data_IF_148373136521
#
_entry.id   IF_148373136521
#
_cell.length_a   1.000
_cell.length_b   1.000
_cell.length_c   1.000
_cell.angle_alpha   90.00
_cell.angle_beta   90.00
_cell.angle_gamma   90.00
#
_symmetry.space_group_name_H-M   'P 1'
#
loop_
_entity.id
_entity.type
_entity.pdbx_description
1 polymer ?
#
# COMPACT_ATOMS: atom_id res chain seq x y z
N UNK A 1 -59.96 -77.47 27.84
CA UNK A 1 -58.92 -78.51 29.01
C UNK A 1 -57.68 -78.16 27.71
N UNK A 2 -56.67 -77.49 28.30
CA UNK A 2 -54.85 -77.31 28.28
C UNK A 2 -55.17 -77.36 26.84
N UNK A 3 -54.45 -76.27 25.86
CA UNK A 3 -53.64 -75.75 24.75
C UNK A 3 -52.27 -75.16 25.23
N UNK A 4 -51.79 -75.74 26.26
CA UNK A 4 -50.63 -75.11 26.46
C UNK A 4 -49.13 -75.60 26.58
N UNK A 5 -48.46 -75.51 25.72
CA UNK A 5 -47.01 -75.68 25.51
C UNK A 5 -46.14 -75.53 24.39
N UNK A 6 -46.83 -74.96 22.86
CA UNK A 6 -46.12 -74.25 21.85
C UNK A 6 -45.20 -73.51 21.81
N UNK A 7 -45.88 -72.33 23.08
CA UNK A 7 -45.66 -71.20 22.72
C UNK A 7 -44.25 -70.86 23.37
N UNK A 8 -43.31 -72.10 24.58
CA UNK A 8 -42.07 -71.54 24.88
C UNK A 8 -41.16 -72.12 24.22
N UNK A 9 -41.44 -72.72 22.79
CA UNK A 9 -40.09 -73.12 22.10
C UNK A 9 -39.72 -72.32 21.36
N UNK A 10 -40.57 -71.18 20.83
CA UNK A 10 -40.13 -70.05 20.09
C UNK A 10 -39.25 -69.07 20.52
N UNK A 11 -39.76 -68.77 21.94
CA UNK A 11 -38.90 -67.38 22.78
C UNK A 11 -37.60 -67.97 22.95
N UNK A 12 -36.86 -68.73 22.71
CA UNK A 12 -35.46 -69.27 22.92
C UNK A 12 -34.73 -69.55 21.44
N UNK A 13 -34.89 -69.15 20.65
CA UNK A 13 -33.75 -68.77 19.12
C UNK A 13 -33.65 -67.69 19.33
N UNK A 14 -34.04 -66.23 20.20
CA UNK A 14 -33.91 -64.94 19.99
C UNK A 14 -32.91 -63.92 20.42
N UNK A 15 -31.90 -65.66 20.79
CA UNK A 15 -30.65 -64.99 21.84
C UNK A 15 -29.32 -64.83 21.77
N UNK A 16 -29.28 -65.68 20.45
CA UNK A 16 -27.63 -66.06 19.71
C UNK A 16 -27.29 -65.42 18.66
N UNK A 17 -27.64 -64.14 18.54
CA UNK A 17 -26.50 -63.71 17.77
C UNK A 17 -26.01 -62.16 18.38
N UNK A 18 -24.88 -62.91 19.10
CA UNK A 18 -23.62 -62.23 19.30
C UNK A 18 -22.87 -62.40 17.68
N UNK A 19 -23.39 -61.63 17.04
CA UNK A 19 -22.31 -61.69 15.92
C UNK A 19 -21.06 -60.75 16.28
N UNK A 20 -20.16 -61.21 16.43
CA UNK A 20 -18.90 -60.64 16.55
C UNK A 20 -18.91 -59.01 15.93
N UNK A 21 -19.30 -58.74 15.71
CA UNK A 21 -18.87 -57.43 14.88
C UNK A 21 -17.53 -57.07 15.03
N UNK A 22 -16.54 -57.61 13.83
CA UNK A 22 -15.69 -57.18 13.65
C UNK A 22 -16.04 -55.88 12.98
N UNK A 23 -15.39 -55.02 14.35
CA UNK A 23 -14.68 -53.99 13.95
C UNK A 23 -13.54 -54.43 13.52
N UNK A 24 -13.44 -54.13 12.00
CA UNK A 24 -13.04 -53.31 10.91
C UNK A 24 -13.11 -52.04 12.08
N UNK A 25 -11.88 -51.73 12.34
CA UNK A 25 -10.81 -50.52 11.94
C UNK A 25 -11.23 -50.43 10.33
N UNK A 26 -11.95 -49.74 9.79
CA UNK A 26 -11.79 -49.06 8.96
C UNK A 26 -10.71 -48.32 9.35
N UNK A 27 -9.21 -48.76 9.52
CA UNK A 27 -7.86 -47.83 8.74
C UNK A 27 -9.09 -46.89 7.82
N UNK A 28 -9.74 -46.01 8.00
CA UNK A 28 -9.70 -45.08 7.62
C UNK A 28 -8.50 -44.63 6.58
N UNK A 29 -8.32 -44.96 5.62
CA UNK A 29 -7.28 -44.18 4.64
C UNK A 29 -7.00 -43.25 5.12
N UNK A 30 -6.54 -43.02 6.29
CA UNK A 30 -5.80 -41.24 6.42
C UNK A 30 -4.80 -41.27 5.61
N UNK A 31 -5.49 -41.11 4.28
CA UNK A 31 -4.23 -40.30 3.35
C UNK A 31 -3.83 -39.22 4.35
N UNK A 32 -2.17 -39.04 4.91
CA UNK A 32 -1.68 -38.42 5.32
C UNK A 32 -2.20 -36.86 4.94
N UNK A 33 -3.33 -36.22 5.80
CA UNK A 33 -4.00 -34.88 5.75
C UNK A 33 -2.31 -33.94 5.33
N UNK A 34 -1.84 -34.02 5.65
CA UNK A 34 -0.20 -33.18 5.39
C UNK A 34 0.40 -33.64 4.28
N UNK A 35 0.05 -34.84 4.23
CA UNK A 35 0.68 -35.62 2.25
C UNK A 35 -0.16 -34.89 1.04
N UNK A 36 -1.92 -34.88 1.75
CA UNK A 36 -2.49 -34.30 0.58
C UNK A 36 -2.75 -33.19 0.43
N UNK A 37 -2.18 -32.42 1.29
CA UNK A 37 -1.82 -30.51 1.66
C UNK A 37 -1.03 -30.57 0.96
N UNK A 38 0.19 -31.05 1.04
CA UNK A 38 1.28 -31.02 0.11
C UNK A 38 1.20 -31.19 -1.06
N UNK A 39 0.26 -32.07 -1.92
CA UNK A 39 -0.06 -32.28 -3.25
C UNK A 39 -0.86 -30.88 -3.46
N UNK A 40 -1.45 -30.44 -2.92
CA UNK A 40 -2.41 -29.44 -3.45
C UNK A 40 -1.64 -28.15 -3.31
N UNK A 41 -0.59 -27.69 -2.14
CA UNK A 41 0.00 -27.03 -2.76
C UNK A 41 0.97 -26.81 -3.80
N UNK A 42 1.33 -28.09 -3.95
CA UNK A 42 2.33 -27.94 -5.42
C UNK A 42 1.49 -28.11 -7.07
N UNK A 43 0.18 -28.66 -6.69
CA UNK A 43 -0.44 -28.18 -7.85
C UNK A 43 -0.99 -26.76 -7.91
N UNK A 44 -0.82 -25.86 -6.73
CA UNK A 44 -1.04 -24.40 -6.51
C UNK A 44 0.08 -24.03 -6.79
N UNK A 45 1.45 -24.26 -6.88
CA UNK A 45 2.78 -23.58 -7.26
C UNK A 45 2.77 -23.68 -8.62
N UNK A 46 2.41 -24.77 -9.30
CA UNK A 46 2.48 -25.44 -10.79
C UNK A 46 1.96 -24.44 -11.37
N UNK A 47 0.26 -24.35 -10.86
CA UNK A 47 -0.65 -22.97 -12.08
C UNK A 47 0.07 -21.71 -11.75
N UNK A 48 0.44 -21.55 -10.08
CA UNK A 48 1.51 -20.25 -10.69
C UNK A 48 2.55 -19.68 -11.07
N UNK A 49 3.30 -20.84 -11.57
CA UNK A 49 4.12 -20.97 -12.37
C UNK A 49 4.12 -21.11 -13.74
N UNK A 50 2.44 -21.37 -14.19
CA UNK A 50 2.25 -20.81 -15.59
C UNK A 50 1.41 -19.50 -15.54
N UNK A 51 0.94 -18.84 -14.75
CA UNK A 51 0.56 -17.46 -14.19
C UNK A 51 -0.69 -17.68 -13.72
N UNK A 52 -1.67 -18.62 -13.79
CA UNK A 52 -3.06 -18.74 -13.62
C UNK A 52 -3.00 -18.33 -11.78
N UNK A 53 -3.12 -16.88 -11.65
CA UNK A 53 -3.02 -16.94 -10.42
C UNK A 53 -3.93 -16.90 -9.59
N UNK A 54 -5.12 -16.94 -10.28
CA UNK A 54 -6.93 -17.21 -9.56
C UNK A 54 -7.43 -18.85 -9.58
N UNK A 55 -6.19 -19.54 -10.06
CA UNK A 55 -6.53 -20.59 -10.00
C UNK A 55 -5.48 -21.50 -8.81
N UNK A 56 -4.59 -20.74 -8.49
CA UNK A 56 -3.09 -21.18 -7.82
C UNK A 56 -3.73 -20.49 -6.43
N UNK A 57 -4.43 -19.69 -6.33
CA UNK A 57 -4.43 -18.93 -4.87
C UNK A 57 -6.37 -19.97 -4.59
N UNK A 58 -7.08 -20.38 -5.35
CA UNK A 58 -8.09 -21.29 -4.79
C UNK A 58 -7.42 -22.57 -4.31
N UNK A 59 -6.35 -23.20 -5.05
CA UNK A 59 -5.55 -24.30 -4.51
C UNK A 59 -5.23 -23.80 -3.60
N UNK A 60 -3.96 -22.97 -3.28
CA UNK A 60 -3.45 -22.39 -1.92
C UNK A 60 -4.26 -22.20 -0.94
N UNK A 61 -5.66 -22.06 -0.73
CA UNK A 61 -6.49 -21.78 0.08
C UNK A 61 -7.18 -23.24 0.60
N UNK A 62 -7.34 -24.41 -0.75
CA UNK A 62 -7.71 -25.38 -0.29
C UNK A 62 -6.86 -26.13 0.23
N UNK A 63 -5.40 -26.15 0.12
CA UNK A 63 -4.23 -26.23 1.31
C UNK A 63 -4.55 -26.03 2.00
N UNK A 64 -4.60 -24.53 2.29
CA UNK A 64 -4.38 -23.58 4.13
C UNK A 64 -5.79 -24.41 4.58
N UNK A 65 -6.79 -24.89 4.03
CA UNK A 65 -8.09 -25.55 4.44
C UNK A 65 -7.76 -26.91 5.17
N UNK A 66 -7.39 -27.33 4.10
CA UNK A 66 -7.40 -28.73 4.66
C UNK A 66 -6.58 -28.92 6.10
N UNK A 67 -5.37 -28.39 6.13
CA UNK A 67 -3.99 -28.95 6.85
C UNK A 67 -3.80 -27.40 7.85
N UNK A 68 -4.77 -26.45 8.76
CA UNK A 68 -4.27 -25.48 9.13
C UNK A 68 -3.03 -24.81 10.35
N UNK A 69 -2.80 -26.33 10.85
CA UNK A 69 -1.76 -26.47 12.06
C UNK A 69 -0.73 -26.23 11.29
N UNK A 70 -0.69 -26.58 9.99
CA UNK A 70 0.75 -27.13 9.40
C UNK A 70 1.58 -25.66 9.00
N UNK A 71 3.43 -25.90 9.31
CA UNK A 71 4.19 -24.63 8.61
C UNK A 71 3.60 -24.09 6.84
N UNK A 72 2.79 -24.71 6.26
CA UNK A 72 2.78 -24.88 5.12
C UNK A 72 1.37 -24.12 4.37
N UNK A 73 0.54 -24.03 5.55
CA UNK A 73 -0.43 -23.04 5.67
C UNK A 73 -0.32 -21.37 5.62
N UNK A 74 0.71 -20.95 6.49
CA UNK A 74 0.15 -19.44 6.35
C UNK A 74 1.71 -19.24 4.95
N UNK A 75 2.62 -20.10 4.80
CA UNK A 75 3.19 -19.71 3.23
C UNK A 75 2.34 -19.98 2.15
N UNK A 76 1.22 -20.66 1.81
CA UNK A 76 0.36 -20.95 1.04
C UNK A 76 -0.64 -19.52 1.02
N UNK A 77 -0.74 -19.01 2.41
CA UNK A 77 -1.67 -17.65 1.84
C UNK A 77 -1.02 -16.67 1.28
N UNK A 78 0.25 -16.48 2.16
CA UNK A 78 1.51 -15.36 1.34
C UNK A 78 2.13 -15.47 -0.07
N UNK A 79 2.49 -16.56 -0.53
CA UNK A 79 2.24 -16.96 -1.88
C UNK A 79 1.31 -16.77 -2.85
N UNK A 80 -0.19 -16.84 -2.67
CA UNK A 80 -1.12 -16.33 -3.07
C UNK A 80 -1.55 -15.24 -2.99
N UNK A 81 -1.40 -14.41 -1.87
CA UNK A 81 -1.50 -13.16 -2.27
C UNK A 81 -0.13 -12.48 -3.11
N UNK A 82 0.84 -12.50 -2.54
CA UNK A 82 2.06 -12.41 -3.73
C UNK A 82 1.59 -12.40 -5.42
N UNK A 83 0.90 -14.00 -5.17
CA UNK A 83 0.78 -14.10 -7.23
C UNK A 83 -0.10 -13.06 -7.24
N UNK A 84 -1.53 -13.16 -6.54
CA UNK A 84 -2.41 -11.63 -6.69
C UNK A 84 -1.73 -10.16 -7.43
N UNK A 85 -1.00 -10.00 -6.26
CA UNK A 85 -0.37 -9.00 -6.79
C UNK A 85 0.47 -8.55 -7.79
N UNK A 86 1.21 -9.67 -7.91
CA UNK A 86 2.22 -9.86 -9.37
C UNK A 86 1.14 -9.49 -11.10
N UNK A 87 0.38 -9.70 -10.74
CA UNK A 87 -0.99 -9.97 -11.71
C UNK A 87 -1.83 -8.39 -11.88
N UNK A 88 -1.57 -7.43 -10.25
CA UNK A 88 -2.57 -6.44 -10.07
C UNK A 88 -4.20 -7.18 -9.60
N UNK A 89 -4.03 -8.10 -9.15
CA UNK A 89 -5.24 -8.29 -8.41
C UNK A 89 -5.47 -7.76 -7.05
N UNK A 90 -5.41 -6.75 -6.84
CA UNK A 90 -4.56 -6.39 -5.72
C UNK A 90 -5.95 -6.43 -4.45
N UNK A 91 -7.35 -6.47 -4.61
CA UNK A 91 -8.15 -6.76 -3.92
C UNK A 91 -8.51 -8.18 -3.41
N UNK A 92 -7.67 -9.31 -3.81
CA UNK A 92 -7.58 -10.67 -3.81
C UNK A 92 -6.25 -10.29 -2.91
N UNK A 93 -4.95 -10.01 -3.22
CA UNK A 93 -4.00 -9.65 -2.64
C UNK A 93 -4.59 -9.16 -1.00
N UNK A 94 -4.92 -7.88 -1.09
CA UNK A 94 -5.32 -7.20 0.52
C UNK A 94 -6.17 -8.55 0.96
N UNK A 95 -7.15 -8.72 0.34
CA UNK A 95 -8.03 -9.55 1.65
C UNK A 95 -7.20 -10.33 2.14
N UNK A 96 -6.25 -11.37 1.53
CA UNK A 96 -5.54 -12.60 1.70
C UNK A 96 -4.63 -11.99 2.71
N UNK A 97 -3.84 -10.83 2.64
CA UNK A 97 -2.88 -10.46 3.35
C UNK A 97 -3.71 -9.74 4.66
N UNK A 98 -4.76 -8.69 4.95
CA UNK A 98 -5.52 -9.27 5.98
C UNK A 98 -5.63 -10.19 6.89
N UNK A 99 -6.21 -11.34 5.97
CA UNK A 99 -6.45 -12.37 7.08
C UNK A 99 -5.27 -13.13 7.51
N UNK A 100 -3.64 -12.77 6.32
CA UNK A 100 -2.53 -13.80 6.88
C UNK A 100 -1.89 -12.47 8.28
N UNK A 101 -2.11 -11.63 7.99
CA UNK A 101 -2.13 -10.61 9.27
C UNK A 101 -3.26 -10.82 10.39
N UNK A 102 -4.06 -11.15 10.48
CA UNK A 102 -5.16 -11.15 11.91
C UNK A 102 -4.78 -12.31 12.09
N UNK A 103 -4.33 -14.07 10.97
CA UNK A 103 -4.64 -15.20 11.58
C UNK A 103 -2.85 -15.81 12.21
N UNK A 104 -1.96 -15.16 11.15
CA UNK A 104 -0.65 -15.87 11.60
C UNK A 104 -0.29 -14.54 12.32
N UNK A 105 -0.40 -13.86 13.49
CA UNK A 105 0.16 -12.37 13.74
C UNK A 105 2.03 -12.67 14.34
N UNK A 106 1.99 -13.88 14.64
CA UNK A 106 4.09 -13.96 14.98
C UNK A 106 4.60 -15.29 13.93
N UNK A 107 4.28 -15.13 12.89
CA UNK A 107 4.85 -15.48 11.80
C UNK A 107 6.10 -14.53 10.98
N UNK A 108 7.22 -15.44 11.14
CA UNK A 108 8.72 -14.74 10.56
C UNK A 108 8.72 -13.75 9.83
N UNK A 109 8.00 -14.03 8.21
CA UNK A 109 7.57 -13.38 7.39
C UNK A 109 5.89 -12.17 7.68
N UNK A 110 6.14 -11.61 8.83
CA UNK A 110 4.61 -10.53 8.94
C UNK A 110 5.19 -8.85 8.81
N UNK A 111 6.04 -9.24 8.72
CA UNK A 111 6.40 -7.69 8.25
C UNK A 111 7.19 -7.36 6.46
N UNK A 112 6.88 -8.31 5.88
CA UNK A 112 6.40 -8.76 4.34
C UNK A 112 5.22 -8.66 3.86
N UNK A 113 4.76 -9.11 4.57
CA UNK A 113 3.24 -9.48 4.97
C UNK A 113 2.19 -7.46 4.55
N UNK A 114 3.05 -7.47 5.77
CA UNK A 114 2.76 -5.75 5.88
C UNK A 114 3.24 -5.08 4.99
N UNK A 115 4.11 -5.28 4.28
CA UNK A 115 4.96 -3.99 3.02
C UNK A 115 4.19 -4.58 2.03
N UNK A 116 3.72 -5.85 1.66
CA UNK A 116 2.99 -6.09 0.44
C UNK A 116 1.71 -5.54 0.70
N UNK A 117 0.92 -5.14 1.69
CA UNK A 117 0.14 -4.91 1.56
C UNK A 117 -0.48 -3.31 2.01
N UNK A 118 1.05 -2.75 1.70
CA UNK A 118 1.14 -1.49 1.95
C UNK A 118 1.54 -1.31 0.08
N UNK A 119 2.04 -2.08 -0.52
CA UNK A 119 2.49 -1.70 -1.73
C UNK A 119 1.00 -2.14 -2.05
N UNK A 120 0.39 -2.93 -2.41
CA UNK A 120 -1.50 -3.23 -2.90
C UNK A 120 -2.25 -1.62 -2.93
N UNK A 121 -1.87 -1.03 -1.79
CA UNK A 121 -2.47 0.34 -2.01
C UNK A 121 -1.91 1.32 -2.90
N UNK A 122 -0.38 1.32 -2.39
CA UNK A 122 0.41 2.02 -2.87
C UNK A 122 0.59 2.07 -5.06
N UNK A 123 0.08 0.98 -5.43
CA UNK A 123 0.23 0.63 -6.69
C UNK A 123 -0.86 1.04 -7.55
N UNK A 124 -1.99 1.27 -6.85
CA UNK A 124 -3.14 1.86 -7.12
C UNK A 124 -3.31 3.24 -6.87
N UNK A 125 -2.56 3.72 -6.25
CA UNK A 125 -2.09 5.30 -6.43
C UNK A 125 -2.46 6.18 -7.71
N UNK A 126 -3.44 6.97 -8.51
CA UNK A 126 -3.14 6.87 -9.90
C UNK A 126 -2.81 8.79 -9.74
N UNK A 127 -3.29 9.71 -9.80
CA UNK A 127 -3.42 10.79 -9.66
C UNK A 127 -3.31 11.99 -8.35
N UNK A 128 -3.25 13.23 -8.41
CA UNK A 128 -3.60 13.95 -7.41
C UNK A 128 -4.98 14.41 -7.36
N UNK A 129 -6.06 14.05 -8.44
CA UNK A 129 -7.28 14.67 -8.99
C UNK A 129 -8.22 13.57 -8.35
N UNK A 130 -7.71 11.75 -8.20
CA UNK A 130 -8.60 11.16 -8.01
C UNK A 130 -8.84 11.17 -6.00
N UNK A 131 -9.76 9.91 -5.72
CA UNK A 131 -9.59 10.14 -4.33
C UNK A 131 -8.55 9.43 -3.18
N UNK A 132 -8.42 9.76 -2.18
CA UNK A 132 -7.06 9.82 -1.12
C UNK A 132 -6.85 8.44 -0.91
N UNK A 133 -8.60 7.67 -0.61
CA UNK A 133 -8.34 6.32 -0.08
C UNK A 133 -7.53 5.73 0.29
N UNK A 134 -6.78 5.02 -1.23
CA UNK A 134 -5.49 4.66 -1.20
C UNK A 134 -4.21 4.96 -0.99
N UNK A 135 -3.95 6.16 -0.99
CA UNK A 135 -2.86 7.44 -0.54
C UNK A 135 -3.02 6.99 0.94
N UNK A 136 -4.45 6.94 1.50
CA UNK A 136 -4.43 6.81 3.31
C UNK A 136 -3.72 6.30 3.76
N UNK A 137 -4.68 4.99 2.96
CA UNK A 137 -4.19 3.59 3.20
C UNK A 137 -2.80 2.97 3.09
N UNK A 138 -2.02 3.39 1.88
CA UNK A 138 -0.38 3.24 1.81
C UNK A 138 0.27 3.96 2.93
N UNK A 139 0.16 5.12 3.38
CA UNK A 139 0.45 6.15 4.32
C UNK A 139 0.55 5.20 5.93
N UNK A 140 -0.31 4.71 5.71
CA UNK A 140 -1.04 3.89 7.33
C UNK A 140 0.11 2.61 7.03
N UNK A 141 -0.29 2.18 6.55
CA UNK A 141 0.66 0.66 6.67
C UNK A 141 2.38 1.28 6.31
N UNK A 142 2.96 1.82 5.35
CA UNK A 142 4.38 2.25 5.52
C UNK A 142 4.65 3.05 7.26
N UNK A 143 4.15 3.59 7.37
CA UNK A 143 4.14 4.33 8.69
C UNK A 143 4.59 2.82 9.90
N UNK A 144 3.42 2.42 9.58
CA UNK A 144 3.47 1.43 10.57
C UNK A 144 4.74 0.01 10.41
N UNK A 145 4.76 0.08 8.96
CA UNK A 145 6.26 -0.59 8.80
C UNK A 145 7.75 0.02 9.12
N UNK A 146 7.72 1.63 9.17
CA UNK A 146 8.50 2.33 9.93
C UNK A 146 8.75 2.45 11.50
N UNK A 147 7.79 2.09 12.05
CA UNK A 147 7.35 2.08 13.35
C UNK A 147 8.10 0.66 13.87
N UNK A 148 7.08 -0.25 13.41
CA UNK A 148 7.59 -1.44 14.27
C UNK A 148 8.47 -2.50 13.81
N UNK A 149 9.18 -2.40 12.63
CA UNK A 149 9.82 -3.29 12.27
C UNK A 149 11.31 -2.25 11.43
N UNK A 150 11.91 -1.32 12.34
CA UNK A 150 12.32 -0.17 11.68
C UNK A 150 14.04 -0.63 10.86
N UNK A 151 14.45 -1.94 11.26
CA UNK A 151 15.65 -2.57 11.00
C UNK A 151 15.37 -3.63 9.77
N UNK A 152 14.48 -3.81 8.94
CA UNK A 152 14.43 -4.42 7.98
C UNK A 152 14.51 -3.67 6.63
N UNK A 153 14.82 -4.38 5.67
CA UNK A 153 15.12 -3.60 4.12
C UNK A 153 13.76 -3.47 4.25
N UNK A 154 11.96 -3.38 4.39
CA UNK A 154 10.86 -3.36 3.73
C UNK A 154 10.84 -1.91 4.53
N UNK A 155 11.57 -1.66 5.72
CA UNK A 155 11.01 -0.04 6.23
C UNK A 155 12.21 0.76 5.22
N UNK A 156 13.90 0.57 5.09
CA UNK A 156 13.77 1.14 4.10
C UNK A 156 13.31 1.41 3.39
N UNK A 157 12.81 0.76 2.31
CA UNK A 157 12.05 0.74 0.99
C UNK A 157 10.82 1.65 1.51
N UNK A 158 9.68 1.21 2.52
CA UNK A 158 8.82 2.21 3.27
C UNK A 158 9.29 3.83 3.06
N UNK A 159 10.39 4.10 3.94
CA UNK A 159 10.63 5.49 4.45
C UNK A 159 10.61 6.04 2.61
N UNK A 160 11.68 5.73 1.45
CA UNK A 160 10.70 6.49 0.12
C UNK A 160 9.98 6.73 -0.73
N UNK A 161 8.84 4.96 -0.05
CA UNK A 161 7.81 5.17 -0.92
C UNK A 161 6.78 6.45 -0.31
N UNK A 162 6.79 6.54 1.31
CA UNK A 162 6.17 7.79 2.17
C UNK A 162 6.73 8.99 1.82
N UNK A 163 8.09 9.44 1.61
CA UNK A 163 8.40 10.29 1.16
C UNK A 163 7.39 10.83 -0.49
N UNK A 164 7.39 9.93 -1.31
CA UNK A 164 6.54 10.04 -2.30
C UNK A 164 4.99 10.24 -1.83
N UNK A 165 4.89 9.26 -1.13
CA UNK A 165 3.10 9.63 -0.93
C UNK A 165 2.71 11.16 -0.27
N UNK A 166 4.20 11.73 0.65
CA UNK A 166 4.06 12.79 1.05
C UNK A 166 3.69 13.83 0.00
N UNK A 167 4.73 13.70 -1.15
CA UNK A 167 4.76 14.57 -1.87
C UNK A 167 3.21 14.41 -2.93
N UNK A 168 3.16 13.34 -2.84
CA UNK A 168 1.51 13.28 -3.91
C UNK A 168 0.23 14.31 -2.96
N UNK A 169 0.32 13.85 -2.27
CA UNK A 169 -0.80 14.35 -1.03
C UNK A 169 -0.54 15.90 -1.03
N UNK A 170 0.73 16.39 -0.97
CA UNK A 170 1.08 17.68 -0.99
C UNK A 170 0.54 18.46 -2.46
N UNK A 171 0.79 17.72 -3.49
CA UNK A 171 0.42 18.39 -4.93
C UNK A 171 -1.02 18.18 -4.96
N UNK A 172 -1.96 17.64 -4.27
CA UNK A 172 -3.25 16.91 -4.38
C UNK A 172 -3.60 18.66 -3.65
N UNK A 173 -3.24 19.30 -2.34
CA UNK A 173 -3.72 20.14 -1.79
C UNK A 173 -3.10 21.66 -2.64
N UNK A 174 -2.20 21.33 -3.29
CA UNK A 174 -1.46 22.58 -4.55
C UNK A 174 -2.63 22.81 -5.78
N UNK A 175 -3.22 21.35 -6.24
CA UNK A 175 -4.27 21.59 -7.20
C UNK A 175 -5.18 22.41 -6.92
N UNK A 176 -5.94 21.32 -5.64
CA UNK A 176 -6.81 22.07 -5.28
C UNK A 176 -7.23 23.68 -4.87
N UNK A 177 -5.90 24.18 -4.60
CA UNK A 177 -5.05 25.65 -4.43
C UNK A 177 -5.65 26.66 -5.52
N UNK A 178 -4.63 26.16 -6.41
CA UNK A 178 -5.05 26.33 -7.55
C UNK A 178 -6.11 26.55 -8.14
N UNK A 179 -7.11 25.49 -8.09
CA UNK A 179 -8.62 25.41 -8.58
C UNK A 179 -9.19 26.55 -7.80
N UNK A 180 -9.16 26.66 -6.27
CA UNK A 180 -9.52 28.03 -6.12
C UNK A 180 -9.44 29.56 -6.07
N UNK A 181 -7.86 29.56 -6.39
CA UNK A 181 -7.67 30.87 -6.99
C UNK A 181 -7.87 31.13 -8.42
N UNK A 182 -8.19 29.91 -9.14
CA UNK A 182 -8.94 30.65 -10.55
C UNK A 182 -10.17 30.88 -10.23
N UNK A 183 -10.61 30.79 -9.24
CA UNK A 183 -12.69 30.92 -8.84
C UNK A 183 -12.25 32.49 -8.00
N UNK A 184 -11.30 33.44 -7.85
CA UNK A 184 -11.14 33.82 -6.55
C UNK A 184 -11.87 33.62 -5.45
N UNK A 185 -11.80 32.32 -5.27
CA UNK A 185 -12.19 31.92 -3.55
C UNK A 185 -10.92 31.50 -2.62
N UNK A 186 -10.91 33.28 -2.02
CA UNK A 186 -9.40 33.77 -1.80
C UNK A 186 -9.05 32.50 -0.22
N UNK A 187 -9.98 32.78 0.36
CA UNK A 187 -10.24 31.79 1.90
C UNK A 187 -10.11 30.52 1.70
N UNK A 188 -10.53 29.83 1.12
CA UNK A 188 -10.54 28.19 0.42
C UNK A 188 -9.09 28.03 0.17
N UNK A 189 -8.45 28.83 -1.01
CA UNK A 189 -7.08 28.48 -1.55
C UNK A 189 -6.79 29.27 -0.65
N UNK A 190 -6.43 30.00 0.48
CA UNK A 190 -5.09 30.14 1.57
C UNK A 190 -5.47 29.14 2.66
N UNK A 191 -6.25 28.65 2.78
CA UNK A 191 -6.29 27.59 3.82
C UNK A 191 -5.17 26.33 3.21
N UNK A 192 -6.13 25.87 1.62
CA UNK A 192 -5.09 24.15 1.58
C UNK A 192 -3.52 25.17 1.06
N UNK A 193 -3.18 26.35 0.75
CA UNK A 193 -1.91 26.66 0.58
C UNK A 193 -0.78 26.78 1.93
N UNK A 194 -1.74 27.12 3.03
CA UNK A 194 -1.63 27.23 4.61
C UNK A 194 -0.87 25.51 5.11
N UNK A 195 -2.15 24.56 4.93
CA UNK A 195 -1.90 22.96 4.94
C UNK A 195 -0.83 22.58 4.39
N UNK A 196 -0.26 23.06 3.08
CA UNK A 196 1.12 22.92 2.26
C UNK A 196 2.74 23.10 3.07
N UNK A 197 2.67 24.46 3.74
CA UNK A 197 3.52 24.69 4.53
C UNK A 197 3.64 24.34 5.67
N UNK A 198 2.61 23.67 6.46
CA UNK A 198 2.19 23.40 7.50
C UNK A 198 2.58 21.95 7.98
N UNK A 199 2.10 21.00 7.29
CA UNK A 199 2.10 19.70 7.27
C UNK A 199 2.84 19.01 6.22
N UNK A 200 3.04 20.10 4.99
CA UNK A 200 3.86 19.42 3.60
C UNK A 200 5.32 20.54 3.90
N UNK A 201 6.28 20.48 4.35
CA UNK A 201 7.08 21.64 4.60
C UNK A 201 8.24 21.27 4.05
N UNK A 202 8.45 20.03 4.36
CA UNK A 202 9.73 19.22 3.27
C UNK A 202 9.35 18.73 1.89
N UNK A 203 8.17 19.04 1.28
CA UNK A 203 8.15 18.71 -0.34
C UNK A 203 8.72 20.27 -1.17
N UNK A 204 8.24 19.57 -2.50
CA UNK A 204 8.84 20.32 -3.30
C UNK A 204 7.43 21.80 -3.53
N UNK A 205 6.90 21.61 -3.30
CA UNK A 205 5.58 22.45 -3.07
C UNK A 205 5.60 23.59 -2.18
N UNK A 206 6.55 23.42 -0.81
CA UNK A 206 6.54 24.00 0.52
C UNK A 206 6.81 25.50 -0.23
N UNK A 207 7.70 26.59 -0.80
CA UNK A 207 8.46 27.68 -2.06
C UNK A 207 6.89 27.96 -2.93
N UNK A 208 6.48 27.10 -3.79
CA UNK A 208 5.21 27.99 -4.30
C UNK A 208 4.08 28.27 -3.56
N UNK A 209 3.74 27.57 -2.31
CA UNK A 209 2.61 27.65 -1.55
C UNK A 209 3.12 28.73 -1.06
N UNK A 210 4.36 29.33 -0.51
CA UNK A 210 4.57 30.56 0.53
C UNK A 210 4.56 31.69 -0.50
N UNK A 211 5.03 31.52 -1.60
CA UNK A 211 4.92 32.85 -3.15
C UNK A 211 3.04 33.01 -3.19
N UNK A 212 2.37 31.85 -3.21
CA UNK A 212 1.26 32.10 -3.43
C UNK A 212 0.27 32.12 -2.52
N UNK A 213 1.03 32.44 -1.08
CA UNK A 213 0.13 33.20 0.22
C UNK A 213 0.36 34.57 0.16
N UNK A 214 2.06 35.05 -0.78
CA UNK A 214 2.42 36.21 -0.89
C UNK A 214 1.39 37.09 -1.52
N UNK A 215 1.17 36.25 -2.88
CA UNK A 215 0.19 36.72 -3.43
C UNK A 215 -0.83 36.82 -3.41
N UNK A 216 -1.75 36.35 -2.90
CA UNK A 216 -2.79 35.90 -2.33
C UNK A 216 -3.17 37.74 -1.31
N UNK A 217 -2.37 37.56 -0.76
CA UNK A 217 -2.64 38.43 0.93
C UNK A 217 -2.48 40.24 0.23
N UNK A 218 -1.15 39.80 -0.47
CA UNK A 218 -0.99 41.75 -1.22
C UNK A 218 -1.98 41.97 -2.46
N UNK A 219 -2.48 40.53 -2.99
CA UNK A 219 -4.16 41.44 -3.77
C UNK A 219 -5.09 41.95 -2.90
N UNK A 220 -5.11 41.44 -1.88
CA UNK A 220 -5.97 41.13 -0.85
C UNK A 220 -5.79 42.45 0.39
N UNK A 221 -4.81 43.13 -0.24
CA UNK A 221 -4.11 44.36 0.95
C UNK A 221 -3.57 44.46 2.40
N UNK A 222 -3.59 42.82 2.43
CA UNK A 222 -2.91 42.86 3.74
C UNK A 222 -1.58 42.37 3.37
N UNK A 223 -0.68 43.39 3.33
CA UNK A 223 0.77 43.85 3.02
C UNK A 223 1.26 43.49 4.13
N UNK A 224 1.38 43.55 4.98
CA UNK A 224 1.87 43.15 6.44
C UNK A 224 2.04 41.14 6.71
N UNK A 225 0.95 40.86 6.04
CA UNK A 225 1.03 39.54 6.27
C UNK A 225 1.42 38.50 4.81
N UNK A 226 1.45 39.51 3.87
CA UNK A 226 2.33 39.07 2.43
C UNK A 226 3.70 39.14 3.06
N UNK A 227 4.16 40.33 2.95
CA UNK A 227 5.42 40.52 4.09
C UNK A 227 6.00 39.54 4.77
N UNK A 228 4.82 39.25 5.75
CA UNK A 228 5.50 37.58 6.73
C UNK A 228 5.80 36.86 5.46
N UNK A 229 5.20 36.08 5.09
CA UNK A 229 5.22 35.21 4.15
C UNK A 229 6.48 35.38 3.01
N UNK A 230 6.48 36.64 2.49
CA UNK A 230 7.95 36.59 2.08
C UNK A 230 8.76 36.06 2.65
N UNK A 231 9.29 36.86 4.11
CA UNK A 231 10.08 36.90 4.79
C UNK A 231 10.95 35.61 5.15
N UNK A 232 9.53 34.58 5.52
CA UNK A 232 9.83 33.41 5.82
C UNK A 232 10.19 32.34 4.66
N UNK A 233 10.03 32.56 3.18
CA UNK A 233 9.88 32.24 1.85
C UNK A 233 11.51 32.25 1.96
N UNK A 234 11.99 33.66 2.11
CA UNK A 234 13.34 33.89 1.98
C UNK A 234 14.59 34.01 3.01
N UNK A 235 13.71 33.66 4.61
CA UNK A 235 14.41 32.66 5.26
C UNK A 235 15.07 31.44 5.09
N UNK A 236 14.17 30.87 4.64
CA UNK A 236 14.43 29.48 4.34
C UNK A 236 14.92 28.80 2.51
N UNK A 237 14.32 29.87 1.54
CA UNK A 237 14.99 29.62 0.44
C UNK A 237 15.07 30.38 -0.25
N UNK A 238 16.06 31.20 -0.37
CA UNK A 238 17.06 32.27 -0.75
C UNK A 238 16.99 32.45 -1.95
N UNK A 239 17.91 31.24 -2.79
CA UNK A 239 17.77 30.56 -3.72
C UNK A 239 16.61 30.72 -4.94
N UNK A 240 15.72 30.56 -4.48
CA UNK A 240 14.37 30.06 -4.95
C UNK A 240 14.04 30.64 -6.11
N UNK A 241 13.22 30.35 -7.19
CA UNK A 241 12.57 31.07 -8.18
C UNK A 241 11.09 31.90 -7.42
N UNK A 242 10.89 31.15 -6.48
CA UNK A 242 9.60 31.87 -5.88
C UNK A 242 9.83 32.76 -5.14
N UNK A 243 11.68 32.81 -4.18
CA UNK A 243 11.89 33.77 -3.29
C UNK A 243 11.83 35.02 -4.75
N UNK A 244 12.58 35.42 -5.41
CA UNK A 244 12.45 35.93 -6.40
C UNK A 244 11.25 36.54 -7.11
N UNK A 245 10.21 35.74 -7.17
CA UNK A 245 9.07 36.42 -7.72
C UNK A 245 8.32 37.13 -6.41
N UNK A 246 8.14 36.52 -5.21
CA UNK A 246 7.59 36.90 -4.18
C UNK A 246 8.81 38.55 -4.17
N UNK A 247 9.51 38.78 -3.78
CA UNK A 247 10.22 39.71 -3.75
C UNK A 247 9.88 40.60 -4.69
N UNK A 248 9.65 40.44 -5.96
CA UNK A 248 9.39 41.04 -7.29
C UNK A 248 7.75 42.10 -6.57
N UNK A 249 7.15 41.77 -6.02
CA UNK A 249 5.24 41.36 -5.43
C UNK A 249 5.88 42.44 -4.89
N UNK A 250 6.71 42.36 -3.56
CA UNK A 250 6.59 43.61 -2.68
C UNK A 250 7.79 44.73 -2.82
N UNK A 251 8.38 44.85 -4.26
CA UNK A 251 9.63 45.75 -4.22
C UNK A 251 9.41 45.87 -5.85
N UNK A 252 8.60 46.52 -6.19
CA UNK A 252 8.36 46.94 -8.03
C UNK A 252 9.21 47.75 -8.42
N UNK A 253 10.46 47.82 -8.09
CA UNK A 253 11.57 48.69 -8.94
C UNK A 253 12.82 47.57 -8.73
N UNK A 254 12.11 46.44 -8.43
CA UNK A 254 13.50 45.51 -8.54
C UNK A 254 13.42 44.39 -9.88
N UNK A 255 14.68 45.22 -10.45
CA UNK A 255 15.17 44.14 -11.72
C UNK A 255 15.79 42.92 -11.69
N UNK A 256 15.37 41.88 -12.15
CA UNK A 256 16.50 40.39 -11.86
C UNK A 256 17.42 40.14 -12.55
N UNK A 257 18.54 40.43 -12.07
CA UNK A 257 19.84 40.14 -13.23
C UNK A 257 19.90 38.65 -13.54
N UNK A 258 19.08 38.49 -14.85
CA UNK A 258 19.30 37.20 -15.63
C UNK A 258 20.60 36.71 -15.41
N UNK A 259 21.10 35.71 -15.03
CA UNK A 259 22.14 34.97 -14.96
C UNK A 259 21.99 34.47 -16.34
N UNK A 260 23.03 34.95 -17.41
CA UNK A 260 23.61 34.66 -18.39
C UNK A 260 24.42 32.83 -17.92
N UNK A 261 23.29 31.77 -18.29
CA UNK A 261 24.00 30.73 -17.72
C UNK A 261 23.86 30.22 -19.66
N UNK A 262 23.77 30.91 -20.92
CA UNK A 262 23.27 30.53 -21.75
C UNK A 262 24.87 29.68 -22.96
N UNK A 263 26.51 29.70 -22.13
CA UNK A 263 27.50 30.07 -23.01
C UNK A 263 28.17 28.50 -22.79
N UNK A 264 27.68 28.10 -21.32
CA UNK A 264 28.46 26.78 -21.04
C UNK A 264 28.04 25.13 -21.09
N UNK A 265 26.70 25.37 -21.53
CA UNK A 265 26.14 24.50 -22.08
C UNK A 265 26.59 24.09 -23.42
N UNK A 266 26.53 25.23 -24.34
CA UNK A 266 26.71 25.38 -25.68
C UNK A 266 28.36 24.75 -25.90
N UNK A 267 28.91 24.96 -25.21
CA UNK A 267 30.66 24.77 -24.72
C UNK A 267 30.97 23.62 -24.61
N UNK A 268 29.70 22.75 -23.68
CA UNK A 268 29.99 21.47 -23.15
C UNK A 268 29.45 20.39 -24.48
N UNK A 269 28.45 21.14 -25.33
CA UNK A 269 27.85 20.39 -26.30
C UNK A 269 29.17 20.23 -27.54
N UNK A 270 29.97 21.23 -27.38
CA UNK A 270 30.76 21.58 -28.90
C UNK A 270 31.97 20.79 -28.61
N UNK A 271 32.34 20.53 -26.94
CA UNK A 271 33.49 19.83 -26.65
C UNK A 271 33.35 18.20 -27.20
N UNK A 272 31.75 18.26 -26.41
CA UNK A 272 31.13 16.35 -26.79
C UNK A 272 31.71 16.39 -28.09
N UNK A 273 30.54 16.93 -29.36
CA UNK A 273 30.81 16.53 -30.60
C UNK A 273 32.49 16.80 -30.92
N UNK A 274 33.72 17.21 -30.51
CA UNK A 274 35.10 16.82 -30.65
C UNK A 274 35.03 15.86 -30.50
N UNK A 275 34.56 15.03 -29.29
CA UNK A 275 35.29 13.46 -29.42
C UNK A 275 35.22 12.41 -30.61
N UNK A 276 34.20 12.83 -31.32
CA UNK A 276 33.54 11.97 -32.33
C UNK A 276 34.23 12.54 -33.96
N UNK A 277 35.10 13.89 -33.77
CA UNK A 277 35.91 13.63 -35.14
C UNK A 277 37.27 13.00 -34.86
#
# INVERSE_FOLDING_TARGET
>A
MKLNNFFYIFLFFFILSCSKKVENTTTLNEVNLETQMIEIYNQAMEELKRGDVIYAGKKFSEAELLYPQSIWAPRAVLISAYGYFSQGYYSDAINNLERFIAKYKNHPDIDYAYYLLALCHYDQIVDEKKDMKEIVDAKKYFEFIIKNYPDTEYAYDSKFKLELIVEIMASKEMYLARYYVEREKWIPAINRFKKVVNEYDKTIYVEEALHRLVEIHYKLGLEKEATNYASLLGYNYQSSKWYESSYKILNKKYVSKKNEISDERETILKKFKKLFK
#
